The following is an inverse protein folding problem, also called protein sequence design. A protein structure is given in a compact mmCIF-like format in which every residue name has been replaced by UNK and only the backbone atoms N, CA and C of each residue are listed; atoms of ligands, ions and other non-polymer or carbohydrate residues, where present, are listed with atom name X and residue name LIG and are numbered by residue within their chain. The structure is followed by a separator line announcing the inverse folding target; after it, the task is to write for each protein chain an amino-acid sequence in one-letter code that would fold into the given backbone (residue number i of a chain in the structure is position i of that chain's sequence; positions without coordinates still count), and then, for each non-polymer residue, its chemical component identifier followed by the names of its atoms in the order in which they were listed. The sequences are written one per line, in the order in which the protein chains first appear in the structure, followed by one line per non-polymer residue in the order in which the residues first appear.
data_IF_795689098768
#
_entry.id   IF_795689098768
#
_cell.length_a   1.000
_cell.length_b   1.000
_cell.length_c   1.000
_cell.angle_alpha   90.00
_cell.angle_beta   90.00
_cell.angle_gamma   90.00
#
_symmetry.space_group_name_H-M   'P 1'
#
loop_
_entity.id
_entity.type
_entity.pdbx_description
1 polymer ?
#
# COMPACT_ATOMS: atom_id res chain seq x y z
N UNK A 1 0.01 6.34 2.06
CA UNK A 1 1.02 5.44 1.37
C UNK A 1 0.31 5.91 -0.37
N UNK A 2 1.55 7.05 -0.76
CA UNK A 2 0.96 7.01 -2.63
C UNK A 2 1.96 5.66 -2.87
N UNK A 3 1.72 4.71 -3.48
CA UNK A 3 2.78 4.36 -4.43
C UNK A 3 2.88 4.87 -5.82
N UNK A 4 4.24 5.34 -6.00
CA UNK A 4 3.98 6.48 -6.77
C UNK A 4 4.32 5.72 -8.50
N UNK A 5 3.20 6.46 -8.96
CA UNK A 5 2.56 6.00 -9.94
C UNK A 5 2.95 6.79 -11.14
N UNK A 6 3.46 6.87 -12.21
CA UNK A 6 3.72 7.28 -13.39
C UNK A 6 3.29 6.96 -14.74
N UNK A 7 3.41 7.70 -15.40
CA UNK A 7 3.11 7.25 -17.00
C UNK A 7 3.99 6.70 -17.68
N UNK A 8 4.06 5.97 -18.51
CA UNK A 8 5.24 5.49 -19.56
C UNK A 8 5.26 5.13 -20.84
N UNK A 9 5.20 6.06 -22.03
CA UNK A 9 4.83 5.55 -23.65
C UNK A 9 5.77 4.62 -23.75
N UNK A 10 4.70 3.60 -24.65
CA UNK A 10 5.22 2.48 -25.22
C UNK A 10 5.80 2.80 -26.61
N UNK A 11 5.93 1.50 -27.38
CA UNK A 11 5.86 2.03 -28.92
C UNK A 11 4.91 2.22 -30.06
N UNK A 12 3.78 1.79 -29.24
CA UNK A 12 2.84 2.10 -29.71
C UNK A 12 2.11 3.68 -29.85
N UNK A 13 2.58 4.35 -28.79
CA UNK A 13 2.73 5.61 -28.45
C UNK A 13 1.54 6.28 -27.69
N UNK A 14 1.22 4.95 -26.58
CA UNK A 14 0.22 5.39 -25.89
C UNK A 14 1.29 5.09 -24.63
N UNK A 15 0.20 6.08 -23.85
CA UNK A 15 0.79 5.93 -22.07
C UNK A 15 -0.04 5.39 -21.20
N UNK A 16 0.83 4.33 -21.00
CA UNK A 16 0.36 3.18 -20.02
C UNK A 16 0.81 3.66 -18.37
N UNK A 17 0.00 3.37 -17.28
CA UNK A 17 0.32 3.44 -16.15
C UNK A 17 1.34 2.54 -15.21
N UNK A 18 2.13 2.91 -14.68
CA UNK A 18 3.16 1.77 -13.85
C UNK A 18 3.42 2.16 -12.12
N UNK A 19 3.92 1.14 -11.71
CA UNK A 19 4.46 1.61 -10.57
C UNK A 19 6.30 1.86 -10.55
N UNK A 20 6.37 3.01 -10.36
CA UNK A 20 7.85 2.75 -10.23
C UNK A 20 8.36 2.13 -8.96
N UNK A 21 9.75 1.49 -9.40
CA UNK A 21 9.99 0.39 -8.63
C UNK A 21 11.39 0.79 -8.12
N UNK A 22 12.54 1.37 -9.04
CA UNK A 22 14.02 2.20 -9.20
C UNK A 22 14.57 2.56 -9.87
N UNK A 23 15.17 3.83 -9.53
CA UNK A 23 16.02 4.76 -10.28
C UNK A 23 17.57 3.95 -10.67
N UNK A 24 18.21 4.44 -11.93
CA UNK A 24 19.46 4.83 -12.40
C UNK A 24 19.50 6.08 -12.94
N UNK A 25 21.26 6.19 -13.24
CA UNK A 25 20.96 7.46 -13.74
C UNK A 25 20.79 7.69 -14.74
N UNK A 26 20.31 6.79 -15.94
CA UNK A 26 19.79 7.18 -17.03
C UNK A 26 18.37 6.68 -17.23
N UNK A 27 17.77 5.93 -16.87
CA UNK A 27 16.49 5.15 -17.24
C UNK A 27 16.20 5.07 -15.39
N UNK A 28 14.35 4.62 -15.54
CA UNK A 28 13.85 4.27 -14.48
C UNK A 28 13.35 2.81 -15.04
N UNK A 29 12.99 2.34 -13.81
CA UNK A 29 13.05 0.61 -13.19
C UNK A 29 11.36 0.93 -13.04
N UNK A 30 10.12 0.36 -13.94
CA UNK A 30 9.08 -0.20 -13.65
C UNK A 30 8.17 -1.16 -13.50
N UNK A 31 7.21 -1.22 -12.84
CA UNK A 31 6.05 -2.68 -13.11
C UNK A 31 4.95 -2.45 -13.25
N UNK A 32 4.21 -2.90 -13.77
CA UNK A 32 2.66 -2.34 -14.56
C UNK A 32 1.68 -3.43 -13.78
N UNK A 33 0.24 -2.62 -13.32
CA UNK A 33 -0.40 -3.41 -12.69
C UNK A 33 -0.73 -4.73 -13.50
N UNK A 34 -1.09 -5.52 -12.82
CA UNK A 34 -1.69 -7.35 -12.97
C UNK A 34 -0.64 -7.88 -14.13
N UNK A 35 0.89 -8.12 -13.75
CA UNK A 35 1.34 -9.17 -14.38
C UNK A 35 1.09 -9.72 -15.88
N UNK A 36 0.77 -9.13 -17.01
CA UNK A 36 0.47 -9.35 -18.02
C UNK A 36 1.14 -10.66 -19.24
N UNK A 37 2.87 -10.01 -18.75
CA UNK A 37 3.63 -10.81 -19.78
C UNK A 37 4.33 -11.86 -18.92
N UNK A 38 4.83 -12.61 -19.83
CA UNK A 38 5.47 -14.28 -18.59
C UNK A 38 6.73 -13.72 -17.98
N UNK A 39 7.38 -12.71 -18.76
CA UNK A 39 8.42 -12.30 -18.24
C UNK A 39 8.61 -11.30 -17.14
N UNK A 40 8.24 -11.51 -15.97
CA UNK A 40 8.18 -10.97 -14.82
C UNK A 40 9.36 -9.66 -14.70
N UNK A 41 10.20 -9.67 -15.35
CA UNK A 41 10.93 -8.73 -14.82
C UNK A 41 10.93 -6.98 -14.81
N UNK A 42 11.09 -5.95 -13.88
CA UNK A 42 11.22 -4.60 -13.94
C UNK A 42 11.43 -3.97 -15.05
N UNK A 43 11.01 -3.18 -15.99
CA UNK A 43 10.80 -2.76 -17.48
C UNK A 43 11.93 -1.59 -17.14
N UNK A 44 13.09 -1.35 -17.69
CA UNK A 44 13.68 -0.26 -18.08
C UNK A 44 13.22 1.01 -18.72
N UNK A 45 12.83 2.05 -18.73
CA UNK A 45 12.60 3.00 -19.58
C UNK A 45 13.48 4.71 -19.56
N UNK A 46 13.82 5.05 -20.32
CA UNK A 46 14.18 6.38 -20.66
C UNK A 46 13.65 7.63 -19.73
N UNK A 47 14.06 8.41 -19.08
CA UNK A 47 13.33 9.34 -18.46
C UNK A 47 12.44 10.33 -19.84
N UNK A 48 12.75 10.86 -20.74
CA UNK A 48 12.27 10.84 -21.95
C UNK A 48 10.83 10.42 -22.25
N UNK A 49 10.89 9.36 -21.90
CA UNK A 49 9.74 8.61 -22.22
C UNK A 49 8.48 8.38 -21.26
N UNK A 50 8.97 9.18 -20.32
CA UNK A 50 7.97 9.06 -19.19
C UNK A 50 7.74 10.21 -18.41
N UNK A 51 6.62 10.31 -17.88
CA UNK A 51 6.13 11.15 -16.91
C UNK A 51 5.19 11.48 -15.69
N UNK A 52 5.22 12.18 -15.37
CA UNK A 52 4.01 12.04 -14.02
C UNK A 52 2.69 12.12 -14.48
N UNK A 53 1.73 11.67 -13.84
CA UNK A 53 0.28 11.52 -13.65
C UNK A 53 0.03 12.70 -13.25
N UNK A 54 -1.21 13.10 -14.03
CA UNK A 54 -1.73 14.54 -14.13
C UNK A 54 -2.59 14.56 -12.51
N UNK A 55 -2.62 16.33 -11.78
CA UNK A 55 -2.60 15.85 -10.51
C UNK A 55 -4.19 15.88 -10.41
N UNK A 56 -4.82 14.96 -9.79
CA UNK A 56 -6.15 14.68 -9.48
C UNK A 56 -7.00 16.19 -9.24
N UNK A 57 -6.84 16.80 -8.79
CA UNK A 57 -7.50 18.21 -8.68
C UNK A 57 -7.54 18.94 -10.08
N UNK A 58 -6.90 18.54 -10.54
CA UNK A 58 -6.83 19.05 -12.38
C UNK A 58 -8.16 18.51 -13.34
N UNK A 59 -8.33 17.15 -12.81
CA UNK A 59 -9.39 16.24 -13.38
C UNK A 59 -11.25 16.67 -12.27
N UNK A 60 -11.16 17.13 -11.24
CA UNK A 60 -12.62 17.56 -10.62
C UNK A 60 -12.98 19.15 -11.63
N UNK A 61 -12.02 19.70 -12.15
CA UNK A 61 -12.66 21.10 -12.45
C UNK A 61 -13.18 20.48 -13.81
N UNK A 62 -14.62 20.02 -14.05
CA UNK A 62 -14.90 19.42 -15.55
C UNK A 62 -14.86 20.23 -16.66
N UNK A 63 -13.70 19.92 -17.61
CA UNK A 63 -13.29 20.75 -18.35
C UNK A 63 -14.20 20.78 -19.37
N UNK A 64 -15.04 22.19 -20.17
CA UNK A 64 -15.76 21.99 -20.92
C UNK A 64 -15.16 21.74 -22.24
N UNK A 65 -15.43 20.44 -22.80
CA UNK A 65 -14.71 19.72 -23.75
C UNK A 65 -15.68 20.80 -24.80
N UNK A 66 -14.90 20.96 -25.88
CA UNK A 66 -15.04 21.57 -27.47
C UNK A 66 -14.31 20.84 -28.67
N UNK A 67 -15.89 20.68 -29.81
CA UNK A 67 -15.58 19.58 -30.92
C UNK A 67 -14.28 20.36 -31.77
N UNK A 68 -13.56 19.53 -31.81
CA UNK A 68 -12.09 19.97 -32.53
C UNK A 68 -10.73 19.89 -31.47
N UNK A 69 -11.40 19.60 -29.68
CA UNK A 69 -10.28 19.56 -29.04
C UNK A 69 -9.29 18.59 -28.90
N UNK A 70 -7.94 18.67 -28.48
CA UNK A 70 -7.53 17.42 -28.62
C UNK A 70 -7.24 16.89 -27.53
N UNK A 71 -7.86 15.71 -27.12
CA UNK A 71 -8.35 14.92 -25.81
C UNK A 71 -7.01 13.60 -25.40
N UNK A 72 -6.79 13.46 -24.16
CA UNK A 72 -6.65 11.85 -23.96
C UNK A 72 -7.88 11.04 -23.69
N UNK A 73 -7.60 10.40 -24.46
CA UNK A 73 -8.85 8.60 -23.70
C UNK A 73 -8.43 7.76 -23.46
N UNK A 74 -8.81 6.99 -22.51
CA UNK A 74 -8.34 5.53 -21.97
C UNK A 74 -8.86 4.51 -22.96
N UNK A 75 -8.09 3.85 -23.66
CA UNK A 75 -8.60 2.82 -24.77
C UNK A 75 -7.66 1.87 -24.61
N UNK A 76 -7.53 0.96 -24.87
CA UNK A 76 -7.01 -0.16 -25.41
C UNK A 76 -6.69 -0.81 -26.95
N UNK A 77 -5.67 -1.19 -27.77
CA UNK A 77 -6.11 -2.14 -29.07
C UNK A 77 -6.77 -3.17 -29.04
N UNK A 78 -5.96 -3.94 -28.19
CA UNK A 78 -7.09 -5.20 -28.43
C UNK A 78 -7.53 -5.72 -26.78
N UNK A 79 -8.31 -6.75 -26.51
CA UNK A 79 -8.34 -7.75 -25.19
C UNK A 79 -7.53 -7.63 -24.45
N UNK A 80 -6.08 -8.11 -25.27
CA UNK A 80 -5.25 -8.61 -24.52
C UNK A 80 -4.64 -7.68 -24.43
N UNK A 81 -4.16 -6.56 -24.51
CA UNK A 81 -3.48 -5.15 -24.10
C UNK A 81 -4.22 -4.52 -23.17
N UNK A 82 -2.98 -3.54 -22.31
CA UNK A 82 -3.71 -3.02 -20.93
C UNK A 82 -4.37 -1.80 -21.60
N UNK A 83 -5.15 -1.29 -20.76
CA UNK A 83 -5.44 0.23 -21.00
C UNK A 83 -4.54 1.02 -20.73
N UNK A 84 -4.38 1.98 -22.06
CA UNK A 84 -3.55 3.53 -22.01
C UNK A 84 -4.58 4.46 -22.24
N UNK A 85 -3.53 5.45 -22.16
CA UNK A 85 -3.98 6.85 -22.49
C UNK A 85 -3.33 7.42 -23.85
N UNK A 86 -4.61 7.27 -24.98
CA UNK A 86 -4.22 7.54 -26.24
C UNK A 86 -4.52 8.88 -26.28
N UNK A 87 -3.82 9.77 -27.46
CA UNK A 87 -3.98 11.05 -28.39
C UNK A 87 -5.45 11.38 -28.85
N UNK A 88 -6.00 11.54 -29.18
CA UNK A 88 -7.33 12.05 -30.40
C UNK A 88 -8.15 13.37 -30.61
N UNK A 89 -8.75 13.08 -30.83
CA UNK A 89 -9.44 15.10 -31.50
C UNK A 89 -11.03 14.48 -30.87
N UNK A 90 -11.66 15.05 -30.59
CA UNK A 90 -13.39 15.30 -30.56
C UNK A 90 -13.49 15.74 -31.73
N UNK A 91 -14.51 14.67 -32.24
CA UNK A 91 -15.28 15.44 -33.48
C UNK A 91 -16.66 15.56 -33.33
N UNK A 92 -17.38 14.99 -32.07
CA UNK A 92 -18.68 15.14 -32.00
C UNK A 92 -19.21 15.13 -30.80
N UNK A 93 -19.67 15.77 -29.92
CA UNK A 93 -20.37 15.82 -28.56
C UNK A 93 -21.91 16.04 -28.93
N UNK A 94 -22.42 14.75 -27.96
CA UNK A 94 -23.52 14.85 -27.67
C UNK A 94 -24.54 14.44 -26.71
N UNK A 95 -24.83 14.62 -25.90
CA UNK A 95 -24.74 14.90 -24.27
C UNK A 95 -23.56 14.23 -23.77
N UNK A 96 -23.59 12.94 -22.83
CA UNK A 96 -22.36 12.39 -22.45
C UNK A 96 -21.21 11.95 -23.10
N UNK A 97 -21.79 11.46 -24.25
CA UNK A 97 -21.11 10.93 -25.13
C UNK A 97 -20.44 12.17 -26.21
N UNK A 98 -18.72 11.24 -26.66
CA UNK A 98 -17.97 12.17 -27.20
C UNK A 98 -17.87 11.09 -27.99
N UNK A 99 -18.06 11.63 -29.85
CA UNK A 99 -17.03 10.77 -30.88
C UNK A 99 -16.00 11.20 -30.97
N UNK A 100 -14.77 9.96 -30.70
CA UNK A 100 -13.40 10.94 -30.49
C UNK A 100 -12.61 10.24 -31.92
N UNK A 101 -12.24 10.55 -32.82
CA UNK A 101 -10.70 10.01 -33.93
C UNK A 101 -9.28 10.09 -33.39
N UNK A 102 -9.42 8.82 -33.15
CA UNK A 102 -7.56 8.68 -32.51
C UNK A 102 -6.52 9.36 -33.61
N UNK A 103 -5.12 9.95 -33.06
CA UNK A 103 -4.81 10.70 -33.49
C UNK A 103 -2.94 9.58 -34.26
N UNK A 104 -2.54 9.20 -32.88
CA UNK A 104 -1.13 8.23 -32.95
C UNK A 104 -1.37 6.43 -33.38
N UNK A 105 -2.28 5.84 -33.99
CA UNK A 105 -2.83 4.68 -34.11
C UNK A 105 -2.25 4.18 -35.59
N UNK A 106 -0.77 3.85 -35.32
CA UNK A 106 0.06 3.51 -36.45
C UNK A 106 -0.60 2.13 -37.24
N UNK A 107 -1.40 1.01 -37.23
CA UNK A 107 -2.01 0.38 -37.84
C UNK A 107 -3.23 0.15 -38.61
N UNK A 108 -2.19 1.00 -40.34
CA UNK A 108 -2.79 1.69 -41.45
C UNK A 108 -4.52 1.38 -41.49
N UNK A 109 -5.41 1.81 -40.44
CA UNK A 109 -7.06 1.98 -40.61
C UNK A 109 -6.78 3.17 -40.32
N UNK A 110 -6.82 4.01 -40.88
CA UNK A 110 -7.57 5.71 -41.27
C UNK A 110 -8.92 5.92 -40.25
N UNK A 111 -8.19 6.83 -39.49
CA UNK A 111 -8.84 7.45 -37.84
C UNK A 111 -9.94 6.40 -37.66
N UNK A 112 -9.94 5.54 -36.94
CA UNK A 112 -10.06 4.67 -35.87
C UNK A 112 -11.43 5.87 -34.90
N UNK A 113 -12.50 5.71 -35.07
CA UNK A 113 -13.49 6.64 -34.92
C UNK A 113 -14.31 6.10 -33.46
N UNK A 114 -14.11 6.15 -32.35
CA UNK A 114 -14.34 5.41 -31.13
C UNK A 114 -16.00 6.31 -30.27
N UNK A 115 -16.70 5.73 -29.79
CA UNK A 115 -17.83 6.53 -29.15
C UNK A 115 -17.38 6.25 -27.19
N UNK A 116 -16.90 7.29 -26.55
CA UNK A 116 -16.66 7.17 -25.38
C UNK A 116 -17.59 8.15 -24.67
N UNK A 117 -17.41 7.63 -23.52
CA UNK A 117 -18.29 8.41 -22.26
C UNK A 117 -17.33 9.23 -21.65
N UNK A 118 -17.77 10.65 -20.87
CA UNK A 118 -17.02 11.81 -20.28
C UNK A 118 -15.95 10.90 -18.87
N UNK A 119 -16.31 9.68 -18.45
CA UNK A 119 -15.31 9.14 -17.32
C UNK A 119 -14.20 8.42 -18.13
N UNK A 120 -13.97 8.35 -19.43
CA UNK A 120 -12.95 7.67 -20.19
C UNK A 120 -11.84 8.67 -20.52
N UNK A 121 -12.52 10.23 -20.62
CA UNK A 121 -11.79 11.35 -21.26
C UNK A 121 -11.13 12.36 -20.10
N UNK A 122 -9.97 12.67 -21.02
CA UNK A 122 -9.41 13.66 -20.05
C UNK A 122 -8.31 15.10 -20.81
N UNK A 123 -8.16 15.99 -20.22
CA UNK A 123 -7.36 16.82 -20.90
C UNK A 123 -6.06 16.68 -21.22
N UNK A 124 -5.23 17.13 -22.31
CA UNK A 124 -3.76 16.21 -22.29
C UNK A 124 -3.09 16.26 -20.81
N UNK A 125 -1.94 15.69 -20.79
CA UNK A 125 -1.53 15.67 -19.47
C UNK A 125 -0.42 16.89 -19.91
N UNK A 126 -0.61 18.08 -19.03
CA UNK A 126 0.45 18.93 -18.66
C UNK A 126 1.69 19.06 -18.54
N UNK A 127 2.09 17.76 -17.76
CA UNK A 127 3.51 17.53 -17.01
C UNK A 127 4.38 16.88 -18.12
N UNK A 128 5.81 17.50 -17.94
CA UNK A 128 6.85 17.17 -18.91
C UNK A 128 7.25 15.76 -19.02
N UNK A 129 7.74 15.45 -19.56
CA UNK A 129 8.79 14.09 -19.60
C UNK A 129 9.71 14.25 -18.45
N UNK A 130 9.83 13.13 -17.79
CA UNK A 130 10.96 13.06 -16.56
C UNK A 130 12.18 14.09 -16.78
N UNK A 131 12.97 13.84 -16.38
CA UNK A 131 14.38 14.66 -15.54
C UNK A 131 15.04 13.62 -14.82
N UNK A 132 16.24 13.61 -14.73
CA UNK A 132 17.24 13.02 -14.01
C UNK A 132 17.11 13.13 -12.24
N UNK A 133 16.79 14.57 -12.50
CA UNK A 133 16.97 15.79 -11.17
C UNK A 133 15.10 15.59 -10.67
N UNK A 134 14.09 14.91 -10.84
CA UNK A 134 13.07 14.77 -10.50
C UNK A 134 13.05 13.89 -9.39
N UNK A 135 13.64 12.75 -9.43
CA UNK A 135 13.96 11.99 -8.07
C UNK A 135 15.11 11.93 -7.77
N UNK A 136 15.16 11.67 -5.82
CA UNK A 136 16.62 11.86 -5.67
C UNK A 136 16.72 10.26 -4.78
N UNK A 137 17.42 9.83 -5.49
CA UNK A 137 17.92 8.32 -4.94
C UNK A 137 19.31 8.32 -4.23
N UNK A 138 18.73 8.00 -2.63
CA UNK A 138 20.15 7.99 -1.78
C UNK A 138 20.29 6.06 -0.38
N UNK A 139 21.10 6.15 -0.26
CA UNK A 139 21.33 5.06 0.99
C UNK A 139 21.62 5.48 2.10
N UNK A 140 20.93 4.23 3.21
CA UNK A 140 21.22 4.24 4.62
C UNK A 140 21.46 3.03 5.19
N UNK A 141 22.95 2.72 5.46
CA UNK A 141 23.54 1.89 5.58
C UNK A 141 22.90 1.34 7.09
N UNK A 142 22.83 -0.54 6.88
CA UNK A 142 21.71 -1.10 8.13
C UNK A 142 22.63 -1.29 8.91
N UNK A 143 22.78 -1.26 10.22
CA UNK A 143 23.33 -2.23 11.66
C UNK A 143 23.25 -3.18 11.37
N UNK A 144 24.26 -4.43 11.46
CA UNK A 144 24.44 -5.47 11.23
C UNK A 144 23.67 -6.48 11.88
N UNK A 145 23.52 -6.19 13.35
CA UNK A 145 22.34 -6.84 14.10
C UNK A 145 20.70 -6.29 13.65
N UNK A 146 20.48 -5.39 12.47
CA UNK A 146 18.92 -5.39 12.63
C UNK A 146 18.61 -6.22 10.60
N UNK A 147 20.05 -6.07 10.02
CA UNK A 147 19.66 -6.70 8.43
C UNK A 147 19.18 -7.64 8.50
N UNK A 148 18.45 -8.95 9.75
CA UNK A 148 17.79 -10.21 8.82
C UNK A 148 16.58 -9.33 9.25
N UNK A 149 15.82 -8.61 10.37
CA UNK A 149 14.79 -8.14 10.64
C UNK A 149 14.59 -7.11 9.68
N UNK A 150 15.16 -6.31 8.82
CA UNK A 150 15.24 -5.22 8.03
C UNK A 150 14.48 -5.91 6.57
N UNK A 151 14.86 -7.19 6.60
CA UNK A 151 14.15 -8.13 5.04
C UNK A 151 12.31 -8.22 5.33
N UNK A 152 12.09 -8.05 6.67
CA UNK A 152 10.69 -8.09 6.50
C UNK A 152 9.56 -6.89 6.01
N UNK A 153 8.39 -7.55 5.00
CA UNK A 153 7.63 -6.02 4.54
C UNK A 153 7.41 -5.56 5.68
N UNK A 154 7.40 -4.16 5.08
CA UNK A 154 6.12 -3.18 5.52
C UNK A 154 6.84 -2.48 7.48
N UNK A 155 8.29 -2.62 7.50
CA UNK A 155 9.22 -2.37 8.82
C UNK A 155 9.71 -1.37 8.52
N UNK A 156 9.85 -0.63 7.58
CA UNK A 156 10.48 0.99 7.24
C UNK A 156 9.17 1.61 6.82
N UNK A 157 8.07 1.56 6.67
CA UNK A 157 6.34 2.01 6.21
C UNK A 157 6.60 3.47 6.93
N UNK A 158 6.66 3.70 8.63
CA UNK A 158 6.84 4.51 9.44
C UNK A 158 8.09 5.90 9.02
N UNK A 159 9.47 5.26 8.68
CA UNK A 159 10.42 5.61 8.50
C UNK A 159 10.48 6.43 7.52
N UNK A 160 9.96 5.40 6.24
CA UNK A 160 8.79 6.20 4.93
C UNK A 160 8.74 7.32 5.05
N UNK A 161 7.32 7.45 5.34
CA UNK A 161 6.58 8.21 5.55
C UNK A 161 6.99 9.50 6.42
N UNK A 162 7.65 9.46 7.42
CA UNK A 162 8.43 10.60 7.89
C UNK A 162 9.98 11.23 7.38
N UNK A 163 10.24 10.63 6.49
CA UNK A 163 11.60 11.05 5.52
C UNK A 163 10.46 11.77 4.40
N UNK A 164 9.59 11.51 4.44
CA UNK A 164 8.49 11.66 2.70
C UNK A 164 9.65 10.95 1.70
N UNK A 165 9.73 9.66 1.83
CA UNK A 165 10.28 9.07 0.73
C UNK A 165 8.97 8.32 -0.28
N UNK A 166 8.91 8.18 -1.28
CA UNK A 166 8.41 7.53 -2.06
C UNK A 166 8.45 5.80 -1.69
N UNK A 167 9.90 5.60 -1.99
CA UNK A 167 9.68 4.33 -2.00
C UNK A 167 11.32 4.23 -0.47
N UNK A 168 11.03 2.98 0.23
CA UNK A 168 11.90 2.50 1.26
C UNK A 168 12.12 1.58 1.45
N UNK A 169 12.99 0.79 0.83
CA UNK A 169 13.49 -0.55 0.53
C UNK A 169 14.80 -1.39 1.07
N UNK A 170 14.61 -2.43 2.21
CA UNK A 170 16.11 -2.93 2.45
C UNK A 170 16.54 -3.55 1.15
N UNK A 171 18.00 -3.68 0.77
CA UNK A 171 18.61 -4.29 -0.67
C UNK A 171 19.97 -5.13 0.13
N UNK A 172 19.35 -6.55 0.70
CA UNK A 172 20.32 -7.83 0.87
C UNK A 172 21.80 -7.37 0.70
N UNK A 173 21.84 -7.38 -0.98
CA UNK A 173 22.67 -7.21 -1.59
C UNK A 173 24.12 -5.96 -1.23
N UNK A 174 23.59 -4.73 -0.52
CA UNK A 174 24.31 -3.86 -0.60
C UNK A 174 24.08 -3.27 0.82
N UNK A 175 23.42 -4.38 2.32
CA UNK A 175 23.17 -4.20 3.37
C UNK A 175 22.84 -2.53 3.74
N UNK A 176 21.94 -2.45 2.71
CA UNK A 176 21.64 -0.77 3.23
C UNK A 176 19.66 -0.59 2.61
N UNK A 177 19.18 0.44 3.06
CA UNK A 177 18.14 1.33 2.57
C UNK A 177 17.90 1.79 1.70
N UNK A 178 17.58 1.48 0.14
CA UNK A 178 17.96 2.06 -0.58
C UNK A 178 16.18 3.39 -0.57
N UNK A 179 16.58 4.56 -0.46
CA UNK A 179 15.31 5.42 -0.36
C UNK A 179 14.68 5.88 -1.78
N UNK A 180 14.12 6.28 -2.12
CA UNK A 180 13.69 7.46 -3.55
C UNK A 180 12.77 8.57 -3.05
N UNK A 181 12.95 9.48 -3.44
CA UNK A 181 12.22 10.52 -2.84
C UNK A 181 11.70 11.54 -4.26
N UNK A 182 10.88 12.40 -4.25
CA UNK A 182 10.78 13.67 -5.12
C UNK A 182 11.21 15.09 -4.39
N UNK A 183 11.46 15.01 -3.26
CA UNK A 183 11.96 16.09 -2.62
C UNK A 183 13.19 16.02 -2.00
N UNK A 184 13.97 17.04 -1.94
CA UNK A 184 15.46 17.46 -1.96
C UNK A 184 15.64 17.09 -0.17
N UNK A 185 14.68 17.20 0.39
CA UNK A 185 14.81 17.45 1.82
C UNK A 185 14.60 16.10 2.39
N UNK A 186 14.35 15.36 1.79
CA UNK A 186 14.53 13.60 2.28
C UNK A 186 15.92 12.79 2.39
N UNK A 187 16.90 13.31 2.24
CA UNK A 187 18.25 12.53 2.33
C UNK A 187 18.43 13.46 4.09
N UNK A 188 18.30 14.66 3.89
CA UNK A 188 18.59 15.23 4.95
C UNK A 188 17.53 14.73 6.66
N UNK A 189 16.35 14.74 6.11
CA UNK A 189 15.63 13.81 7.11
C UNK A 189 15.88 12.65 7.24
N UNK A 190 16.03 11.70 6.17
CA UNK A 190 16.45 10.32 6.48
C UNK A 190 17.96 10.18 7.30
N UNK A 191 18.57 11.31 7.47
CA UNK A 191 20.04 11.41 8.24
C UNK A 191 19.35 12.29 9.49
N UNK A 192 18.72 12.47 10.15
CA UNK A 192 17.99 13.04 11.19
C UNK A 192 17.46 11.95 11.73
N UNK A 193 16.74 11.24 10.90
CA UNK A 193 15.54 10.22 11.74
C UNK A 193 16.04 8.92 12.16
N UNK A 194 17.41 8.18 10.98
CA UNK A 194 17.91 7.03 11.07
C UNK A 194 18.15 6.61 11.89
N UNK A 195 18.48 7.09 13.13
CA UNK A 195 19.12 6.50 14.27
C UNK A 195 17.68 6.16 15.23
N UNK A 196 16.97 6.98 15.28
CA UNK A 196 15.70 7.03 15.77
C UNK A 196 14.79 5.55 15.45
N UNK A 197 15.10 5.51 14.04
CA UNK A 197 14.40 4.30 13.03
C UNK A 197 15.31 2.76 13.96
N UNK A 198 16.48 2.78 14.05
CA UNK A 198 17.02 1.85 14.09
C UNK A 198 17.13 1.56 15.86
N UNK A 199 16.99 2.45 16.14
CA UNK A 199 16.55 1.97 17.77
C UNK A 199 15.08 1.19 17.83
N UNK A 200 14.04 1.83 17.46
CA UNK A 200 12.54 1.36 17.20
C UNK A 200 12.83 -0.28 16.27
N UNK A 201 13.57 -0.50 15.76
CA UNK A 201 13.96 -1.62 15.10
C UNK A 201 14.52 -2.78 16.05
N UNK A 202 15.47 -2.16 17.10
CA UNK A 202 16.41 -2.80 18.11
C UNK A 202 15.19 -3.15 19.11
N UNK A 203 14.44 -2.20 19.52
CA UNK A 203 13.23 -2.38 20.67
C UNK A 203 12.03 -3.56 20.11
N UNK A 204 11.98 -4.04 18.37
CA UNK A 204 11.02 -4.69 18.20
C UNK A 204 11.36 -6.18 18.15
N UNK A 205 12.80 -6.36 17.12
CA UNK A 205 13.35 -7.41 17.70
C UNK A 205 13.49 -8.02 18.95
N UNK A 206 13.58 -7.54 19.56
CA UNK A 206 13.71 -7.92 20.95
C UNK A 206 12.57 -8.20 21.97
N UNK A 207 11.28 -7.50 21.68
CA UNK A 207 10.27 -7.93 22.06
C UNK A 207 9.55 -9.10 21.32
N UNK A 208 10.24 -9.47 20.09
CA UNK A 208 9.39 -10.52 19.31
C UNK A 208 10.90 -11.63 19.89
N UNK A 209 11.86 -11.34 20.14
CA UNK A 209 12.90 -12.91 20.86
C UNK A 209 12.05 -13.41 22.16
N UNK A 210 11.76 -11.90 23.28
CA UNK A 210 11.24 -12.63 24.62
C UNK A 210 9.58 -13.36 23.89
N UNK A 211 8.91 -12.76 23.25
CA UNK A 211 7.49 -13.59 22.82
C UNK A 211 7.87 -15.10 22.11
N UNK A 212 8.94 -15.17 21.81
CA UNK A 212 9.06 -16.47 21.07
C UNK A 212 9.78 -17.63 21.96
N UNK A 213 10.63 -17.14 23.10
CA UNK A 213 10.71 -17.94 24.38
C UNK A 213 9.85 -18.04 25.31
N UNK A 214 8.88 -17.03 25.17
CA UNK A 214 7.97 -17.34 26.21
C UNK A 214 6.90 -18.37 25.43
N UNK A 215 6.57 -18.21 24.53
CA UNK A 215 5.76 -19.22 23.40
C UNK A 215 6.36 -20.94 23.82
N UNK A 216 8.04 -20.90 23.62
CA UNK A 216 8.82 -21.79 23.48
C UNK A 216 8.20 -22.80 24.85
N UNK A 217 8.43 -21.90 25.90
CA UNK A 217 8.26 -22.46 26.96
C UNK A 217 7.29 -22.97 27.80
N UNK A 218 6.11 -22.13 26.84
CA UNK A 218 4.26 -23.12 26.86
C UNK A 218 4.43 -24.24 26.21
N UNK A 219 5.13 -24.37 25.07
CA UNK A 219 5.07 -25.59 24.57
C UNK A 219 6.02 -26.95 25.17
N UNK A 220 6.84 -26.85 25.83
CA UNK A 220 7.71 -27.33 27.11
C UNK A 220 6.61 -27.82 28.14
N UNK A 221 5.93 -26.45 28.10
CA UNK A 221 5.38 -27.08 30.23
C UNK A 221 4.28 -28.00 29.80
N UNK A 222 3.68 -27.62 28.49
CA UNK A 222 2.54 -28.89 27.79
C UNK A 222 2.73 -30.01 27.38
N UNK A 223 3.84 -30.34 26.98
CA UNK A 223 4.63 -32.05 26.68
C UNK A 223 5.07 -32.42 27.63
N UNK A 224 5.09 -32.05 28.98
CA UNK A 224 5.26 -32.39 30.04
C UNK A 224 3.79 -33.82 30.13
N UNK A 225 4.52 -35.31 29.98
CA UNK A 225 3.20 -36.04 30.10
C UNK A 225 3.26 -36.35 31.49
N UNK A 226 1.61 -35.83 31.60
CA UNK A 226 0.47 -37.18 32.10
C UNK A 226 1.32 -37.93 33.18
N UNK A 227 1.58 -37.47 33.93
CA UNK A 227 1.71 -38.62 35.51
C UNK A 227 0.74 -38.19 36.64
N UNK A 228 -0.17 -39.26 36.13
CA UNK A 228 -1.36 -38.88 37.54
C UNK A 228 -0.91 -37.59 38.67
N UNK A 229 -2.16 -37.16 38.99
CA UNK A 229 -2.42 -37.00 40.21
C UNK A 229 -4.28 -36.94 39.88
N UNK A 230 -5.05 -37.25 40.25
CA UNK A 230 -6.52 -37.15 40.03
C UNK A 230 -6.59 -36.09 41.18
N UNK A 231 -7.31 -35.25 41.05
CA UNK A 231 -8.33 -33.87 41.53
C UNK A 231 -8.80 -33.10 41.17
N UNK A 232 -10.15 -33.15 41.27
CA UNK A 232 -11.45 -31.76 40.93
C UNK A 232 -10.75 -30.95 39.87
N UNK A 233 -11.90 -31.08 38.77
CA UNK A 233 -12.25 -30.34 37.98
C UNK A 233 -12.50 -28.89 38.33
N UNK A 234 -11.73 -27.74 38.52
CA UNK A 234 -12.16 -26.55 38.20
C UNK A 234 -12.36 -25.65 37.37
N UNK A 235 -13.01 -25.29 36.55
CA UNK A 235 -13.24 -24.60 35.16
C UNK A 235 -12.58 -23.15 35.45
N UNK A 236 -11.18 -23.20 35.02
CA UNK A 236 -10.52 -21.84 34.43
C UNK A 236 -9.28 -21.60 33.50
N UNK A 237 -9.52 -23.09 32.72
CA UNK A 237 -8.48 -23.23 31.58
C UNK A 237 -8.43 -22.55 30.47
N UNK A 238 -9.98 -22.23 30.31
CA UNK A 238 -10.63 -21.56 28.63
C UNK A 238 -10.57 -20.54 28.29
N UNK A 239 -9.60 -19.77 29.00
CA UNK A 239 -9.66 -17.99 28.96
C UNK A 239 -8.56 -17.68 28.44
N UNK A 240 -7.18 -18.54 28.57
CA UNK A 240 -5.90 -18.07 27.70
C UNK A 240 -5.63 -17.95 26.43
N UNK A 241 -6.23 -18.81 26.36
CA UNK A 241 -6.02 -19.06 24.27
C UNK A 241 -6.26 -18.31 23.42
N UNK A 242 -7.17 -17.32 24.24
CA UNK A 242 -7.89 -16.18 22.95
C UNK A 242 -7.11 -15.07 23.12
N UNK A 243 -6.03 -15.16 23.43
CA UNK A 243 -5.26 -13.53 23.69
C UNK A 243 -4.17 -13.65 22.40
N UNK A 244 -3.10 -14.55 22.95
CA UNK A 244 -2.68 -15.53 21.35
C UNK A 244 -2.70 -15.54 19.73
N UNK A 245 -3.80 -16.10 19.84
CA UNK A 245 -4.50 -16.46 18.86
C UNK A 245 -4.90 -15.04 17.51
N UNK A 246 -5.02 -13.61 18.67
CA UNK A 246 -5.67 -12.30 18.20
C UNK A 246 -4.14 -11.89 18.00
N UNK A 247 -3.06 -11.91 18.16
CA UNK A 247 -1.48 -10.81 17.58
C UNK A 247 -1.36 -11.67 16.69
N UNK A 248 -1.86 -13.31 16.29
CA UNK A 248 -1.33 -13.82 15.06
C UNK A 248 -1.85 -13.73 13.82
N UNK A 249 -3.54 -13.44 14.53
CA UNK A 249 -4.64 -13.21 13.39
C UNK A 249 -4.83 -11.96 12.51
N UNK A 250 -4.18 -10.75 12.85
CA UNK A 250 -4.54 -9.61 12.62
C UNK A 250 -3.00 -9.14 11.64
N UNK A 251 -2.04 -9.93 11.65
CA UNK A 251 -0.82 -9.93 11.13
C UNK A 251 -0.66 -10.50 9.81
N UNK A 252 -1.54 -11.13 9.66
CA UNK A 252 -1.75 -12.01 8.15
C UNK A 252 -3.48 -11.39 7.61
N UNK A 253 -2.97 -10.86 6.40
CA UNK A 253 -4.31 -10.69 5.45
C UNK A 253 -5.55 -11.63 5.11
N UNK A 254 -5.13 -12.74 5.26
CA UNK A 254 -5.74 -14.30 5.12
C UNK A 254 -7.31 -14.05 5.88
N UNK A 255 -7.23 -13.85 7.23
CA UNK A 255 -8.34 -14.15 7.76
C UNK A 255 -9.31 -13.30 7.85
N UNK A 256 -9.26 -12.02 7.39
CA UNK A 256 -10.48 -10.71 7.21
C UNK A 256 -11.21 -11.69 6.37
N UNK A 257 -11.07 -12.32 5.26
CA UNK A 257 -12.16 -13.11 4.03
C UNK A 257 -13.02 -13.92 4.71
N UNK A 258 -12.63 -14.56 5.56
CA UNK A 258 -13.28 -16.08 6.33
C UNK A 258 -13.70 -15.89 7.57
N UNK A 259 -14.31 -14.33 8.10
CA UNK A 259 -14.97 -14.68 9.07
C UNK A 259 -16.40 -14.20 8.80
N UNK A 260 -16.75 -14.68 7.62
CA UNK A 260 -18.47 -14.76 7.75
C UNK A 260 -19.07 -15.69 8.43
N UNK A 261 -18.60 -16.82 9.03
CA UNK A 261 -19.21 -17.83 9.91
C UNK A 261 -18.71 -17.59 11.28
N UNK A 262 -19.95 -16.59 12.03
CA UNK A 262 -20.83 -16.99 12.90
C UNK A 262 -21.45 -16.11 13.40
N UNK A 263 -22.84 -15.67 13.62
CA UNK A 263 -23.58 -15.36 13.78
C UNK A 263 -23.79 -14.44 14.89
N UNK A 264 -22.85 -13.18 14.72
CA UNK A 264 -23.49 -11.67 15.91
C UNK A 264 -24.98 -10.64 14.79
N UNK A 265 -25.41 -10.83 15.70
CA UNK A 265 -26.35 -9.74 15.53
C UNK A 265 -26.05 -8.83 15.07
N UNK A 266 -26.68 -7.75 14.04
CA UNK A 266 -25.97 -6.56 13.58
C UNK A 266 -26.49 -5.51 14.69
N UNK A 267 -25.33 -4.82 15.13
CA UNK A 267 -24.84 -3.63 15.89
C UNK A 267 -24.91 -2.47 14.26
N UNK A 268 -25.51 -1.57 14.67
CA UNK A 268 -25.91 -0.34 13.49
C UNK A 268 -24.46 0.29 13.33
N UNK A 269 -24.26 0.69 11.69
CA UNK A 269 -22.87 1.53 11.21
C UNK A 269 -21.32 1.52 12.16
N UNK A 270 -20.68 0.39 11.84
CA UNK A 270 -19.31 0.46 11.64
C UNK A 270 -18.88 0.03 10.54
N UNK A 271 -19.28 0.46 9.28
CA UNK A 271 -18.98 0.69 7.95
C UNK A 271 -18.21 1.92 6.99
N UNK A 272 -17.44 2.50 7.96
CA UNK A 272 -16.23 3.43 8.00
C UNK A 272 -14.95 3.17 8.89
N UNK A 273 -14.46 2.42 8.67
CA UNK A 273 -13.04 2.14 9.55
C UNK A 273 -12.24 2.31 8.52
N UNK A 274 -11.87 3.28 7.36
CA UNK A 274 -10.34 4.02 6.74
C UNK A 274 -9.90 4.82 7.06
N UNK A 275 -9.76 5.76 8.29
CA UNK A 275 -8.99 6.78 8.87
C UNK A 275 -9.20 6.33 10.77
N UNK A 276 -8.58 5.20 11.20
CA UNK A 276 -8.25 5.44 12.71
C UNK A 276 -6.82 6.26 12.86
N UNK A 277 -7.06 7.51 12.99
CA UNK A 277 -5.68 8.06 13.77
C UNK A 277 -5.39 7.37 14.88
N UNK A 278 -3.85 7.20 14.89
CA UNK A 278 -3.01 6.50 15.47
C UNK A 278 -3.03 6.82 16.98
N UNK A 279 -3.46 8.06 17.54
CA UNK A 279 -4.09 8.23 18.67
C UNK A 279 -5.51 7.22 19.20
N UNK A 280 -6.45 7.16 18.56
CA UNK A 280 -7.63 6.60 18.83
C UNK A 280 -7.27 4.67 18.47
N UNK A 281 -6.60 4.88 17.85
CA UNK A 281 -6.23 3.25 18.06
C UNK A 281 -5.50 2.67 19.68
N UNK A 282 -4.00 3.42 19.75
CA UNK A 282 -3.68 3.67 21.36
C UNK A 282 -4.78 4.16 22.44
N UNK A 283 -5.46 4.57 22.38
CA UNK A 283 -6.68 4.78 23.14
C UNK A 283 -7.59 3.53 23.13
N UNK A 284 -8.49 2.93 22.14
CA UNK A 284 -8.82 2.48 22.37
C UNK A 284 -8.09 0.75 22.75
N UNK A 285 -7.16 0.25 21.92
CA UNK A 285 -6.08 -0.64 23.14
C UNK A 285 -5.80 -0.49 24.82
N UNK A 286 -5.97 0.74 24.76
CA UNK A 286 -5.08 0.81 26.50
C UNK A 286 -6.59 0.86 27.19
N UNK A 287 -7.96 1.30 26.60
CA UNK A 287 -8.97 1.32 27.49
C UNK A 287 -9.26 -0.30 27.25
N UNK A 288 -9.37 -1.36 26.13
CA UNK A 288 -9.92 -2.44 26.18
C UNK A 288 -8.37 -3.46 27.59
N UNK A 289 -7.43 -2.98 27.20
CA UNK A 289 -6.60 -3.35 28.53
C UNK A 289 -6.78 -3.18 29.40
N UNK A 290 -7.45 -2.02 29.79
CA UNK A 290 -8.03 -1.72 31.53
C UNK A 290 -9.27 -2.26 31.46
N UNK A 291 -10.29 -2.70 30.83
CA UNK A 291 -11.41 -3.36 30.92
C UNK A 291 -11.00 -4.45 31.38
N UNK A 292 -9.67 -5.05 30.77
CA UNK A 292 -9.37 -6.52 30.78
C UNK A 292 -8.50 -6.86 32.41
N UNK A 293 -8.32 -6.14 32.50
CA UNK A 293 -7.61 -5.81 33.93
C UNK A 293 -8.77 -5.45 35.00
N UNK A 294 -9.83 -5.00 35.21
CA UNK A 294 -10.96 -4.52 35.91
C UNK A 294 -12.08 -5.98 35.77
N UNK A 295 -12.17 -6.55 34.80
CA UNK A 295 -13.34 -7.60 34.44
C UNK A 295 -13.15 -8.85 35.46
N UNK A 296 -14.34 -9.27 36.29
CA UNK A 296 -14.54 -10.32 36.74
C UNK A 296 -14.98 -11.66 36.40
N UNK A 297 -15.72 -11.28 35.27
CA UNK A 297 -16.27 -12.40 34.08
C UNK A 297 -16.67 -11.60 32.80
N UNK A 298 -17.40 -12.03 31.79
CA UNK A 298 -17.32 -11.86 30.35
C UNK A 298 -18.17 -10.81 30.04
N UNK A 299 -19.31 -10.93 31.02
CA UNK A 299 -20.70 -9.95 31.05
C UNK A 299 -19.82 -8.70 31.92
N UNK A 300 -19.75 -8.61 32.55
CA UNK A 300 -18.77 -7.36 33.15
C UNK A 300 -17.99 -6.81 32.29
N UNK A 301 -17.20 -7.47 31.17
CA UNK A 301 -16.39 -6.94 30.59
C UNK A 301 -17.00 -6.09 29.35
N UNK A 302 -17.87 -6.97 28.55
CA UNK A 302 -18.57 -6.50 27.66
C UNK A 302 -19.39 -5.03 28.33
N UNK A 303 -20.25 -4.52 29.73
CA UNK A 303 -20.56 -3.72 30.27
C UNK A 303 -19.32 -2.85 30.00
N UNK A 304 -18.54 -3.05 30.95
CA UNK A 304 -17.23 -1.79 31.18
C UNK A 304 -16.66 -1.13 29.46
N UNK A 305 -16.57 -2.02 28.70
CA UNK A 305 -15.96 -1.80 26.57
C UNK A 305 -17.25 -0.67 26.56
N UNK A 306 -18.40 -1.37 27.14
CA UNK A 306 -19.50 -0.02 26.08
C UNK A 306 -19.84 1.55 27.11
N UNK A 307 -19.32 1.27 28.38
CA UNK A 307 -19.42 2.68 29.18
C UNK A 307 -17.90 3.21 28.54
N UNK A 308 -17.04 2.87 28.74
CA UNK A 308 -15.71 3.57 27.99
C UNK A 308 -15.77 3.83 26.39
N UNK A 309 -16.22 3.22 25.72
CA UNK A 309 -16.71 3.74 23.97
C UNK A 309 -17.74 4.70 23.83
N UNK A 310 -18.01 5.51 24.97
CA UNK A 310 -18.91 6.60 24.78
C UNK A 310 -19.15 7.34 25.19
N UNK A 311 -17.54 8.54 24.86
CA UNK A 311 -17.06 9.69 24.94
C UNK A 311 -16.81 10.42 23.60
#
# INVERSE_FOLDING_TARGET
MEDLFIEVKLDDEAYYEAFLTDVTDTEIVVTFENLWQPDLAPKKFAFARSRLPPLKDSIDAAPSYAEGQEIEVYSRKNDRELFGWWRATIKIIRGEFFVVEHIDWKDDIVNRTEIISVDRIRVPNPNPPLTKDVFVKFEVSVPMDLRDYAKREGVHKEFQLIIGAAICRFVPESDSLVCISRADRSERAANDFKDMHFECLREQVLQLKIIEEEYLKSIEEEAVPMQLESTSISSTAGIRTFSTLFYVAFSNKRFVENAKCVGAKRLPDLTNMQNINVQYYFCLVASFIQGLKQANSKDDLCSKLVSNLIF
#
